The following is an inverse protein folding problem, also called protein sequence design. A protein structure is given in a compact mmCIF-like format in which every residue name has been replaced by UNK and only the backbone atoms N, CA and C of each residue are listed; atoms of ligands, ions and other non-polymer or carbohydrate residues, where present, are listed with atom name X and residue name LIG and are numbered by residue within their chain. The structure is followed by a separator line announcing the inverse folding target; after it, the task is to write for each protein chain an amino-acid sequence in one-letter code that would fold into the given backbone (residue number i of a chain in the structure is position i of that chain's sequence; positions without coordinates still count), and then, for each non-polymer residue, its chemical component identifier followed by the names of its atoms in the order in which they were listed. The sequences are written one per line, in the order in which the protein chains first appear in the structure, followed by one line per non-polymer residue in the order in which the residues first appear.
data_IF_059038150436
#
_entry.id   IF_059038150436
#
_cell.length_a   1.000
_cell.length_b   1.000
_cell.length_c   1.000
_cell.angle_alpha   90.00
_cell.angle_beta   90.00
_cell.angle_gamma   90.00
#
_symmetry.space_group_name_H-M   'P 1'
#
loop_
_entity.id
_entity.type
_entity.pdbx_description
1 polymer ?
#
# COMPACT_ATOMS: atom_id res chain seq x y z
N UNK A 1 -27.12 22.46 -16.11
CA UNK A 1 -28.05 22.27 -15.26
C UNK A 1 -29.63 22.94 -15.74
N UNK A 2 -29.22 24.14 -16.57
CA UNK A 2 -31.04 24.59 -17.30
C UNK A 2 -31.78 23.82 -17.30
N UNK A 3 -31.60 23.37 -18.36
CA UNK A 3 -31.84 22.36 -19.84
C UNK A 3 -32.54 20.95 -18.70
N UNK A 4 -31.72 20.47 -17.94
CA UNK A 4 -32.32 19.33 -17.04
C UNK A 4 -33.56 19.91 -15.90
N UNK A 5 -33.34 20.96 -15.84
CA UNK A 5 -34.49 21.45 -14.94
C UNK A 5 -35.63 21.52 -15.69
N UNK A 6 -35.85 21.84 -16.88
CA UNK A 6 -36.96 22.16 -17.94
C UNK A 6 -37.33 20.97 -18.02
N UNK A 7 -36.35 19.79 -18.17
CA UNK A 7 -37.09 18.64 -18.22
C UNK A 7 -37.93 17.77 -17.55
N UNK A 8 -37.55 18.32 -16.02
CA UNK A 8 -37.73 17.79 -14.68
C UNK A 8 -39.22 18.27 -14.45
N UNK A 9 -39.38 19.42 -14.59
CA UNK A 9 -40.58 20.70 -14.60
C UNK A 9 -41.49 20.73 -15.78
N UNK A 10 -41.25 20.00 -16.71
CA UNK A 10 -42.06 19.90 -18.42
C UNK A 10 -43.63 19.53 -18.28
N UNK A 11 -43.88 18.57 -16.72
CA UNK A 11 -45.33 18.14 -16.78
C UNK A 11 -46.09 19.52 -15.80
N UNK A 12 -45.62 19.76 -15.34
CA UNK A 12 -45.78 20.98 -14.86
C UNK A 12 -46.43 22.55 -15.32
N UNK A 13 -44.99 22.79 -16.16
CA UNK A 13 -44.94 24.06 -16.82
C UNK A 13 -44.98 23.91 -18.12
N UNK A 14 -45.17 24.74 -19.38
CA UNK A 14 -45.23 24.95 -20.65
C UNK A 14 -43.19 25.07 -20.91
N UNK A 15 -42.89 24.24 -21.81
CA UNK A 15 -41.40 24.32 -21.77
C UNK A 15 -40.83 26.35 -22.63
N UNK A 16 -41.66 26.39 -23.35
CA UNK A 16 -41.56 27.84 -23.82
C UNK A 16 -41.67 28.85 -22.88
N UNK A 17 -42.50 28.90 -21.85
CA UNK A 17 -42.75 29.64 -21.04
C UNK A 17 -40.90 29.88 -19.86
N UNK A 18 -40.44 28.37 -19.26
CA UNK A 18 -39.10 28.07 -18.86
C UNK A 18 -37.96 28.15 -19.42
N UNK A 19 -38.20 28.53 -20.79
CA UNK A 19 -36.93 28.74 -21.78
C UNK A 19 -37.18 30.06 -21.82
N UNK A 20 -37.65 30.54 -22.14
CA UNK A 20 -38.13 32.30 -21.55
C UNK A 20 -37.63 32.80 -20.29
N UNK A 21 -38.22 32.66 -19.30
CA UNK A 21 -37.30 32.83 -17.76
C UNK A 21 -36.27 31.96 -17.40
N UNK A 22 -35.51 30.94 -18.05
CA UNK A 22 -34.33 31.18 -17.52
C UNK A 22 -33.13 31.49 -19.07
N UNK A 23 -34.00 32.55 -19.63
CA UNK A 23 -32.92 32.78 -21.15
C UNK A 23 -32.11 32.16 -21.98
N UNK A 24 -32.93 30.69 -22.19
CA UNK A 24 -32.20 29.82 -23.11
C UNK A 24 -33.26 29.61 -24.38
N UNK A 25 -32.67 29.31 -25.10
CA UNK A 25 -33.78 28.83 -26.75
C UNK A 25 -34.23 27.62 -26.68
N UNK A 26 -36.13 27.95 -26.71
CA UNK A 26 -36.68 26.34 -26.89
C UNK A 26 -36.28 25.33 -28.02
N UNK A 27 -35.66 25.93 -29.18
CA UNK A 27 -35.00 24.61 -29.66
C UNK A 27 -33.97 24.28 -29.29
N UNK A 28 -32.74 25.36 -28.60
CA UNK A 28 -31.45 24.47 -28.24
C UNK A 28 -32.00 23.70 -26.98
N UNK A 29 -33.37 23.75 -26.18
CA UNK A 29 -33.87 22.36 -25.17
C UNK A 29 -33.92 21.13 -26.50
N UNK A 30 -34.59 21.33 -27.21
CA UNK A 30 -35.31 20.18 -28.32
C UNK A 30 -33.67 19.66 -28.88
N UNK A 31 -32.75 20.41 -29.02
CA UNK A 31 -31.58 19.78 -29.26
C UNK A 31 -30.80 18.71 -28.60
N UNK A 32 -31.10 19.63 -27.19
CA UNK A 32 -30.44 18.77 -26.27
C UNK A 32 -30.79 18.02 -25.64
N UNK A 33 -32.47 17.80 -25.87
CA UNK A 33 -33.23 16.34 -25.57
C UNK A 33 -33.02 15.65 -26.37
N UNK A 34 -32.75 15.61 -27.66
CA UNK A 34 -32.77 14.83 -28.80
C UNK A 34 -30.93 14.37 -28.79
N UNK A 35 -29.84 14.66 -28.04
CA UNK A 35 -28.49 14.74 -28.39
C UNK A 35 -28.39 13.52 -27.50
N UNK A 36 -27.61 12.72 -28.26
CA UNK A 36 -26.95 11.28 -27.98
C UNK A 36 -25.60 11.74 -27.53
N UNK A 37 -25.33 10.58 -26.49
CA UNK A 37 -23.91 10.86 -25.54
C UNK A 37 -22.90 11.09 -27.02
N UNK A 38 -21.84 12.19 -26.26
CA UNK A 38 -20.78 12.59 -27.19
C UNK A 38 -19.58 11.00 -27.65
N UNK A 39 -18.86 10.80 -28.40
CA UNK A 39 -17.79 9.81 -27.94
C UNK A 39 -17.16 10.58 -26.68
N UNK A 40 -16.95 11.57 -26.50
CA UNK A 40 -16.42 11.89 -25.11
C UNK A 40 -17.27 11.45 -23.77
N UNK A 41 -18.55 11.25 -23.56
CA UNK A 41 -19.61 10.86 -22.73
C UNK A 41 -19.57 9.57 -22.63
N UNK A 42 -19.24 9.04 -23.45
CA UNK A 42 -19.45 7.57 -23.72
C UNK A 42 -17.93 6.86 -23.54
N UNK A 43 -17.27 7.54 -23.51
CA UNK A 43 -15.25 7.22 -23.31
C UNK A 43 -15.50 7.60 -21.80
N UNK A 44 -16.35 8.73 -21.09
CA UNK A 44 -15.72 8.98 -19.48
C UNK A 44 -17.34 7.90 -19.22
N UNK A 45 -18.21 7.67 -19.54
CA UNK A 45 -18.81 6.76 -18.37
C UNK A 45 -18.10 5.06 -18.97
N UNK A 46 -17.56 4.56 -19.48
CA UNK A 46 -16.85 3.57 -19.33
C UNK A 46 -15.14 3.74 -18.86
N UNK A 47 -14.50 4.88 -18.56
CA UNK A 47 -13.50 5.45 -17.67
C UNK A 47 -14.29 5.14 -16.27
N UNK A 48 -15.48 6.16 -16.10
CA UNK A 48 -15.76 5.73 -14.70
C UNK A 48 -16.00 4.21 -13.81
N UNK A 49 -16.20 3.22 -14.65
CA UNK A 49 -16.46 2.22 -14.24
C UNK A 49 -15.08 1.44 -14.22
N UNK A 50 -14.19 1.63 -14.84
CA UNK A 50 -12.47 1.12 -14.71
C UNK A 50 -11.89 1.46 -13.44
N UNK A 51 -12.49 3.07 -13.29
CA UNK A 51 -11.95 3.32 -12.50
C UNK A 51 -12.66 3.28 -11.07
N UNK A 52 -13.69 2.74 -11.28
CA UNK A 52 -14.28 2.14 -10.00
C UNK A 52 -13.85 0.69 -9.58
N UNK A 53 -13.85 0.61 -10.68
CA UNK A 53 -13.01 -1.24 -10.26
C UNK A 53 -11.61 -0.98 -9.73
N UNK A 54 -10.97 -0.27 -10.22
CA UNK A 54 -9.39 -0.25 -9.82
C UNK A 54 -9.81 0.48 -8.25
N UNK A 55 -10.39 1.48 -7.85
CA UNK A 55 -10.74 1.93 -6.59
C UNK A 55 -11.22 0.98 -6.04
N UNK A 56 -12.25 -0.48 -5.94
CA UNK A 56 -12.58 -1.19 -4.83
C UNK A 56 -11.69 -2.35 -5.00
N UNK A 57 -10.82 -2.95 -5.96
CA UNK A 57 -9.94 -3.56 -6.18
C UNK A 57 -8.43 -3.11 -5.01
N UNK A 58 -8.20 -2.18 -5.12
CA UNK A 58 -7.55 -1.19 -3.87
C UNK A 58 -7.92 -0.92 -2.76
N UNK A 59 -9.09 -1.70 -2.30
CA UNK A 59 -9.46 -1.33 -0.68
C UNK A 59 -10.02 -0.38 -0.63
N UNK A 60 -10.67 0.88 -1.23
CA UNK A 60 -10.68 2.09 -1.35
C UNK A 60 -9.26 2.88 -0.94
N UNK A 61 -8.12 2.20 -1.18
CA UNK A 61 -6.49 3.47 -0.85
C UNK A 61 -6.39 4.19 -1.81
N UNK A 62 -6.31 3.61 -2.93
CA UNK A 62 -6.07 4.50 -4.05
C UNK A 62 -6.65 6.05 -4.64
N UNK A 63 -5.77 6.85 -4.55
CA UNK A 63 -5.83 8.11 -4.99
C UNK A 63 -5.67 7.77 -6.56
N UNK A 64 -5.84 9.36 -7.34
CA UNK A 64 -5.90 9.54 -8.82
C UNK A 64 -4.61 8.57 -9.16
N UNK A 65 -3.25 9.03 -8.33
CA UNK A 65 -2.07 8.49 -9.62
C UNK A 65 -2.00 6.98 -9.39
N UNK A 66 -2.28 6.37 -8.71
CA UNK A 66 -2.40 4.79 -8.40
C UNK A 66 -3.24 4.50 -9.76
N UNK A 67 -4.35 4.71 -9.08
CA UNK A 67 -5.55 4.79 -10.77
C UNK A 67 -5.35 4.85 -11.94
N UNK A 68 -4.47 5.95 -12.13
CA UNK A 68 -4.00 6.24 -13.30
C UNK A 68 -3.01 5.20 -14.01
N UNK A 69 -2.37 4.84 -12.98
CA UNK A 69 -1.18 3.72 -13.29
C UNK A 69 -2.01 2.12 -13.66
N UNK A 70 -3.19 2.11 -13.35
CA UNK A 70 -4.07 1.64 -13.44
C UNK A 70 -4.69 1.10 -14.87
N UNK A 71 -4.57 2.50 -15.14
CA UNK A 71 -5.17 2.76 -16.39
C UNK A 71 -4.53 3.02 -17.53
N UNK A 72 -3.14 2.69 -17.17
CA UNK A 72 -2.19 3.17 -18.84
C UNK A 72 -2.85 2.74 -20.35
N UNK A 73 -3.03 1.47 -19.89
CA UNK A 73 -3.85 0.91 -21.44
C UNK A 73 -4.73 1.58 -22.16
N UNK A 74 -5.40 2.82 -21.48
CA UNK A 74 -6.72 3.10 -21.34
C UNK A 74 -6.38 4.90 -22.48
N UNK A 75 -4.89 4.94 -22.78
CA UNK A 75 -4.28 6.66 -22.67
C UNK A 75 -5.00 7.37 -22.13
N UNK A 76 -5.38 7.54 -21.36
CA UNK A 76 -6.16 8.32 -20.43
C UNK A 76 -5.23 9.99 -19.67
N UNK A 77 -5.50 10.63 -19.70
CA UNK A 77 -4.89 12.03 -18.53
C UNK A 77 -4.73 11.86 -17.56
N UNK A 78 -4.31 11.82 -16.80
CA UNK A 78 -4.19 11.78 -14.77
C UNK A 78 -5.43 13.11 -14.34
N UNK A 79 -5.32 14.09 -15.30
CA UNK A 79 -6.21 15.12 -14.83
C UNK A 79 -7.85 14.87 -15.28
N UNK A 80 -8.33 14.24 -16.48
CA UNK A 80 -9.05 13.71 -16.60
C UNK A 80 -9.78 12.45 -15.33
N UNK A 81 -8.90 11.63 -15.04
CA UNK A 81 -8.92 10.55 -13.88
C UNK A 81 -9.40 11.35 -12.59
N UNK A 82 -8.59 12.23 -12.41
CA UNK A 82 -8.88 13.09 -10.71
C UNK A 82 -10.51 13.81 -11.42
N UNK A 83 -10.74 13.95 -12.49
CA UNK A 83 -12.15 14.70 -12.46
C UNK A 83 -13.13 13.46 -12.41
N UNK A 84 -12.99 13.09 -13.00
CA UNK A 84 -14.17 11.35 -12.85
C UNK A 84 -14.23 10.64 -11.47
N UNK A 85 -13.32 10.85 -10.61
CA UNK A 85 -13.09 10.12 -9.43
C UNK A 85 -13.72 10.84 -8.66
N UNK A 86 -13.66 12.82 -8.83
CA UNK A 86 -14.66 13.78 -8.22
C UNK A 86 -16.72 13.19 -8.55
N UNK A 87 -16.17 13.02 -9.64
CA UNK A 87 -18.00 13.35 -9.89
C UNK A 87 -18.26 11.97 -9.46
N UNK A 88 -17.53 10.84 -9.67
CA UNK A 88 -18.08 9.40 -8.55
C UNK A 88 -17.44 9.43 -7.27
N UNK A 89 -17.46 10.75 -6.26
CA UNK A 89 -17.40 10.80 -5.34
C UNK A 89 -16.21 9.93 -4.53
N UNK A 90 -14.99 9.63 -5.22
CA UNK A 90 -14.19 8.28 -5.07
C UNK A 90 -13.17 9.16 -3.92
N UNK A 91 -13.55 8.66 -2.93
CA UNK A 91 -12.23 9.38 -1.79
C UNK A 91 -11.45 8.18 -1.13
N UNK A 92 -10.22 8.30 -1.60
CA UNK A 92 -9.53 7.37 -0.77
C UNK A 92 -9.24 7.62 1.01
N UNK A 93 -9.17 6.40 1.39
CA UNK A 93 -8.93 6.24 2.95
C UNK A 93 -7.82 7.12 3.45
N UNK A 94 -7.72 8.01 3.91
CA UNK A 94 -6.67 8.82 4.87
C UNK A 94 -5.99 7.97 5.75
N UNK A 95 -4.54 7.63 5.75
CA UNK A 95 -3.68 6.85 6.75
C UNK A 95 -3.89 8.03 8.16
N UNK A 96 -3.95 7.21 9.05
CA UNK A 96 -4.20 8.35 10.55
C UNK A 96 -2.72 7.81 10.79
N UNK A 97 -2.30 9.29 11.43
CA UNK A 97 -0.76 9.84 12.10
C UNK A 97 -0.93 8.48 13.52
N UNK A 98 -0.04 7.76 13.59
CA UNK A 98 0.60 6.97 15.05
C UNK A 98 1.45 7.26 15.78
N UNK A 99 1.52 7.34 16.46
CA UNK A 99 2.71 7.46 18.03
C UNK A 99 3.28 6.46 17.94
N UNK A 100 4.79 6.13 17.73
CA UNK A 100 5.55 5.27 18.45
C UNK A 100 5.68 5.10 19.64
N UNK A 101 5.76 3.91 20.15
CA UNK A 101 5.66 3.40 21.40
C UNK A 101 7.04 2.59 22.04
N UNK A 102 7.99 2.30 21.01
CA UNK A 102 8.97 1.86 21.18
C UNK A 102 9.97 2.06 22.55
N UNK A 103 9.94 1.13 23.71
CA UNK A 103 10.16 0.93 24.96
C UNK A 103 12.12 0.37 24.62
N UNK A 104 12.90 0.29 23.91
CA UNK A 104 14.37 0.23 24.31
C UNK A 104 15.20 0.53 24.76
N UNK A 105 14.80 -0.55 26.81
CA UNK A 105 15.38 0.03 27.76
C UNK A 105 15.78 -1.58 28.68
N UNK A 106 17.22 -2.22 27.66
CA UNK A 106 17.61 -3.65 28.13
C UNK A 106 18.89 -3.42 28.18
N UNK A 107 19.35 -4.53 28.66
CA UNK A 107 21.11 -4.53 29.09
C UNK A 107 21.52 -5.55 27.67
N UNK A 108 20.75 -5.83 26.61
CA UNK A 108 21.47 -6.25 25.59
C UNK A 108 22.34 -5.73 24.64
N UNK A 109 23.39 -6.07 23.72
CA UNK A 109 24.75 -6.07 22.96
C UNK A 109 23.77 -5.01 22.33
N UNK A 110 23.88 -3.77 21.59
CA UNK A 110 23.23 -2.90 20.37
C UNK A 110 24.40 -3.31 19.34
N UNK A 111 24.08 -3.64 17.71
CA UNK A 111 24.50 -3.42 17.32
C UNK A 111 24.87 -2.22 16.75
N UNK A 112 25.67 -1.47 16.20
CA UNK A 112 25.84 -0.19 15.22
C UNK A 112 25.21 -0.12 14.01
N UNK A 113 24.55 1.11 13.91
CA UNK A 113 23.73 1.58 12.50
C UNK A 113 24.45 1.26 11.33
N UNK A 114 24.18 0.56 10.93
CA UNK A 114 25.20 0.37 9.56
C UNK A 114 23.93 0.77 8.11
N UNK A 115 23.05 0.81 8.03
CA UNK A 115 21.93 0.91 7.42
C UNK A 115 22.07 2.93 7.22
N UNK A 116 22.12 3.66 8.08
CA UNK A 116 22.26 4.79 7.82
C UNK A 116 21.19 5.68 7.35
N UNK A 117 20.06 5.30 7.89
CA UNK A 117 18.83 5.61 6.23
C UNK A 117 18.76 5.74 4.85
N UNK A 118 20.07 5.06 4.36
CA UNK A 118 20.19 4.64 2.87
C UNK A 118 18.77 3.44 2.87
N UNK A 119 18.04 3.67 2.57
CA UNK A 119 16.36 2.93 2.22
C UNK A 119 16.30 2.77 0.87
N UNK A 120 17.76 2.49 0.19
CA UNK A 120 17.95 2.25 -0.71
C UNK A 120 18.53 1.09 -1.59
N UNK A 121 18.40 0.09 -2.05
CA UNK A 121 19.34 -1.02 -2.51
C UNK A 121 19.32 -1.11 -3.94
N UNK A 122 20.30 -1.38 -4.22
CA UNK A 122 20.65 -2.09 -6.60
C UNK A 122 19.78 -3.49 -6.68
N UNK A 123 19.87 -4.33 -5.45
CA UNK A 123 19.34 -5.42 -5.78
C UNK A 123 18.32 -5.86 -4.77
N UNK A 124 17.95 -7.00 -5.31
CA UNK A 124 16.79 -8.05 -3.77
C UNK A 124 18.22 -8.20 -3.22
N UNK A 125 17.69 -8.51 -1.99
CA UNK A 125 18.54 -9.61 -0.80
C UNK A 125 19.82 -8.79 -0.22
N UNK A 126 19.44 -7.50 -0.62
CA UNK A 126 20.70 -6.73 -0.25
C UNK A 126 20.43 -6.28 1.29
N UNK A 127 19.23 -5.39 1.06
CA UNK A 127 19.08 -4.83 2.56
C UNK A 127 17.53 -5.19 3.01
N UNK A 128 17.47 -5.72 4.12
CA UNK A 128 16.17 -6.14 4.53
C UNK A 128 16.03 -4.89 5.83
N UNK A 129 14.58 -4.38 5.99
CA UNK A 129 14.40 -3.95 7.64
C UNK A 129 13.03 -4.44 8.25
N UNK A 130 12.87 -4.75 9.42
CA UNK A 130 12.37 -5.98 10.27
C UNK A 130 11.90 -5.05 11.51
N UNK A 131 10.39 -5.26 11.91
CA UNK A 131 9.70 -4.79 13.00
C UNK A 131 8.71 -5.19 13.69
N UNK A 132 8.45 -4.97 14.47
CA UNK A 132 7.55 -5.46 15.51
C UNK A 132 5.95 -4.84 15.74
N UNK A 133 4.89 -4.56 15.48
CA UNK A 133 3.48 -4.03 15.76
C UNK A 133 2.73 -4.45 16.74
N UNK A 134 2.22 -4.06 17.50
CA UNK A 134 0.73 -4.79 18.16
C UNK A 134 -0.50 -4.64 17.41
N UNK A 135 -1.41 -5.18 17.57
CA UNK A 135 -2.64 -5.32 17.16
C UNK A 135 -3.72 -5.57 17.64
N UNK A 136 -4.85 -5.43 18.27
CA UNK A 136 -5.78 -6.01 18.79
C UNK A 136 -7.27 -6.86 18.47
N UNK A 137 -7.66 -7.82 19.57
CA UNK A 137 -8.82 -8.15 19.18
C UNK A 137 -9.80 -8.03 20.16
N UNK A 138 -11.16 -8.28 20.53
CA UNK A 138 -12.42 -7.74 21.39
C UNK A 138 -11.51 -8.64 22.79
N UNK A 139 -10.80 -9.64 22.83
CA UNK A 139 -10.17 -10.50 24.01
C UNK A 139 -8.69 -9.89 24.34
N UNK A 140 -8.15 -9.21 23.40
CA UNK A 140 -6.58 -9.13 24.15
C UNK A 140 -5.82 -7.99 22.55
N UNK A 141 -4.62 -8.66 22.80
CA UNK A 141 -3.48 -8.13 21.85
C UNK A 141 -2.93 -9.55 21.64
N UNK A 142 -2.44 -9.20 19.87
CA UNK A 142 -1.25 -9.81 19.34
C UNK A 142 -0.32 -9.22 18.73
N UNK A 143 0.68 -10.00 18.22
CA UNK A 143 1.58 -9.13 17.50
C UNK A 143 2.17 -9.16 16.19
N UNK A 144 2.40 -8.91 15.53
CA UNK A 144 3.15 -9.10 14.01
C UNK A 144 4.49 -8.72 13.59
N UNK A 145 5.25 -9.04 13.61
CA UNK A 145 6.54 -9.39 12.91
C UNK A 145 6.36 -9.14 11.56
N UNK A 146 7.01 -8.40 10.69
CA UNK A 146 7.57 -8.36 9.40
C UNK A 146 8.84 -8.24 9.22
N UNK A 147 9.36 -8.52 8.06
CA UNK A 147 10.66 -8.20 7.34
C UNK A 147 10.42 -7.64 5.69
N UNK A 148 10.78 -6.67 5.51
CA UNK A 148 10.65 -5.71 3.83
C UNK A 148 11.95 -5.62 3.48
N UNK A 149 11.76 -6.49 2.29
CA UNK A 149 13.22 -6.13 1.38
C UNK A 149 12.93 -4.65 0.72
N UNK A 150 14.15 -3.77 0.97
CA UNK A 150 14.36 -2.80 0.08
C UNK A 150 14.22 -2.20 -0.74
N UNK A 151 14.67 -3.18 -1.78
CA UNK A 151 14.92 -3.34 -3.02
C UNK A 151 13.41 -2.77 -4.07
N UNK A 152 12.42 -3.96 -3.75
CA UNK A 152 11.53 -3.92 -4.35
C UNK A 152 9.88 -3.83 -3.48
N UNK A 153 10.67 -3.30 -2.10
CA UNK A 153 9.71 -3.02 -0.85
C UNK A 153 8.87 -4.20 -0.73
N UNK A 154 9.57 -5.58 -1.30
CA UNK A 154 8.46 -6.58 -0.60
C UNK A 154 8.41 -7.00 0.67
N UNK A 155 7.58 -7.67 1.11
CA UNK A 155 7.51 -8.36 2.20
C UNK A 155 7.94 -9.79 2.54
N UNK A 156 8.87 -9.79 2.98
CA UNK A 156 9.72 -11.45 2.52
C UNK A 156 9.11 -12.41 3.33
N UNK A 157 9.05 -11.62 4.55
CA UNK A 157 8.85 -12.90 5.71
C UNK A 157 7.85 -11.76 6.37
N UNK A 158 7.07 -13.06 6.96
CA UNK A 158 6.12 -12.25 8.37
C UNK A 158 5.52 -13.51 9.59
N UNK A 159 5.33 -13.33 10.64
CA UNK A 159 4.55 -13.96 11.55
C UNK A 159 4.29 -13.52 12.17
N UNK A 160 3.07 -14.10 13.32
CA UNK A 160 1.75 -13.53 14.08
C UNK A 160 1.94 -14.18 15.45
N UNK A 161 1.49 -13.87 16.40
CA UNK A 161 1.83 -14.64 17.98
C UNK A 161 1.10 -13.68 19.26
N UNK A 162 0.54 -14.44 20.00
CA UNK A 162 -0.04 -13.80 20.90
C UNK A 162 0.73 -13.18 22.32
N UNK A 163 2.16 -13.38 21.68
CA UNK A 163 2.88 -13.02 22.66
C UNK A 163 4.63 -12.17 21.87
N UNK A 164 4.71 -10.85 22.04
CA UNK A 164 5.93 -10.25 21.55
C UNK A 164 7.15 -10.80 21.95
N UNK A 165 7.67 -11.96 21.49
CA UNK A 165 9.28 -12.59 22.24
C UNK A 165 10.09 -12.84 20.83
N UNK A 166 10.88 -13.28 21.09
CA UNK A 166 11.95 -12.99 20.53
C UNK A 166 11.38 -14.51 19.42
N UNK A 167 10.65 -16.09 19.65
CA UNK A 167 10.24 -16.88 18.92
C UNK A 167 9.42 -16.00 17.42
N UNK A 168 8.81 -14.89 17.92
CA UNK A 168 7.65 -14.39 16.73
C UNK A 168 9.00 -13.38 15.70
N UNK A 169 9.49 -12.96 15.66
CA UNK A 169 10.72 -12.58 15.25
C UNK A 169 11.51 -13.51 14.65
N UNK A 170 12.24 -13.98 14.94
CA UNK A 170 13.04 -15.44 14.38
C UNK A 170 11.86 -16.44 13.47
N UNK A 171 10.60 -16.51 13.33
CA UNK A 171 9.61 -17.23 12.79
C UNK A 171 9.62 -16.17 11.52
N UNK A 172 9.65 -15.18 11.76
CA UNK A 172 9.40 -14.49 10.65
C UNK A 172 10.83 -14.36 9.46
N UNK A 173 12.15 -14.02 10.60
CA UNK A 173 13.28 -14.30 10.08
C UNK A 173 13.43 -15.72 9.01
N UNK A 174 13.37 -16.75 9.22
CA UNK A 174 12.91 -17.86 9.15
C UNK A 174 12.06 -18.13 7.61
N UNK A 175 10.98 -17.29 7.86
CA UNK A 175 10.71 -17.35 6.70
C UNK A 175 10.82 -16.95 5.35
N UNK A 176 11.62 -16.06 5.81
CA UNK A 176 12.16 -14.68 5.11
C UNK A 176 13.37 -16.01 3.95
N UNK A 177 13.75 -16.45 5.04
CA UNK A 177 15.35 -16.72 4.98
C UNK A 177 14.97 -18.14 3.88
N UNK A 178 13.88 -18.77 4.36
CA UNK A 178 13.59 -19.73 3.27
C UNK A 178 12.86 -19.60 2.24
N UNK A 179 12.49 -18.64 2.02
CA UNK A 179 11.52 -18.10 0.82
C UNK A 179 12.83 -17.61 -0.30
N UNK A 180 14.05 -16.60 0.24
CA UNK A 180 14.69 -15.50 -0.44
C UNK A 180 15.68 -16.83 -0.85
N UNK A 181 16.60 -17.49 0.09
CA UNK A 181 18.18 -18.31 0.24
C UNK A 181 19.35 -16.98 -0.15
N UNK A 182 18.89 -15.78 0.80
CA UNK A 182 20.04 -14.76 0.66
C UNK A 182 21.42 -15.32 0.48
N UNK A 183 22.60 -14.70 -0.35
CA UNK A 183 23.77 -14.38 0.02
C UNK A 183 23.86 -14.03 0.89
N UNK A 184 25.22 -14.84 1.62
CA UNK A 184 26.30 -13.68 2.68
C UNK A 184 26.17 -12.38 2.43
N UNK A 185 26.19 -11.42 3.54
CA UNK A 185 26.50 -9.53 3.26
C UNK A 185 25.02 -9.27 3.52
N UNK A 186 24.01 -10.02 3.35
CA UNK A 186 22.42 -9.28 3.39
C UNK A 186 22.86 -8.66 4.67
N UNK A 187 21.82 -7.27 4.99
CA UNK A 187 22.01 -6.60 5.46
C UNK A 187 20.47 -6.46 6.35
N UNK A 188 20.46 -6.74 7.98
CA UNK A 188 19.08 -7.03 8.05
C UNK A 188 18.83 -5.51 9.50
N UNK A 189 18.17 -4.85 9.39
CA UNK A 189 17.77 -3.69 10.07
C UNK A 189 16.96 -3.88 10.49
N UNK A 190 17.19 -3.52 11.87
CA UNK A 190 15.79 -3.68 13.30
C UNK A 190 15.67 -2.19 13.94
N UNK A 191 15.01 -2.49 14.57
CA UNK A 191 14.97 -1.20 16.04
C UNK A 191 15.75 -1.92 17.40
N UNK A 192 15.92 -1.36 18.17
CA UNK A 192 17.21 -1.80 19.29
C UNK A 192 16.11 -2.67 20.47
N UNK A 193 14.71 -3.29 20.27
CA UNK A 193 13.83 -4.02 20.95
C UNK A 193 14.57 -5.31 21.16
N UNK A 194 14.49 -5.69 22.45
CA UNK A 194 14.71 -7.01 23.16
C UNK A 194 14.94 -8.01 22.34
N UNK A 195 13.60 -8.08 21.14
CA UNK A 195 13.48 -9.69 20.96
C UNK A 195 14.57 -9.74 19.84
N UNK A 196 15.21 -8.35 19.14
CA UNK A 196 16.18 -8.54 17.64
C UNK A 196 17.61 -7.79 18.51
N UNK A 197 17.76 -7.76 19.44
CA UNK A 197 18.75 -7.91 20.08
C UNK A 197 19.16 -9.27 20.93
N UNK A 198 18.38 -10.60 20.91
CA UNK A 198 18.28 -11.12 21.88
C UNK A 198 19.37 -11.99 20.77
N UNK A 199 20.30 -12.98 22.20
CA UNK A 199 21.45 -13.66 21.39
C UNK A 199 20.74 -15.01 20.40
N UNK A 200 19.62 -15.53 20.86
CA UNK A 200 18.85 -16.40 19.66
C UNK A 200 18.80 -15.48 18.39
N UNK A 201 18.01 -14.70 18.18
CA UNK A 201 18.21 -13.90 17.07
C UNK A 201 19.22 -13.50 16.05
N UNK A 202 20.34 -13.23 17.14
CA UNK A 202 21.89 -13.20 16.40
C UNK A 202 22.35 -14.22 16.18
N UNK A 203 22.21 -15.13 16.90
CA UNK A 203 22.97 -16.50 16.36
C UNK A 203 22.06 -16.74 15.09
N UNK A 204 20.32 -16.92 14.71
CA UNK A 204 20.13 -17.20 13.45
C UNK A 204 20.55 -16.03 12.50
N UNK A 205 21.08 -15.01 12.69
CA UNK A 205 21.71 -14.25 11.47
C UNK A 205 22.98 -14.36 11.22
N UNK A 206 23.81 -14.90 12.55
CA UNK A 206 25.23 -15.21 11.85
C UNK A 206 25.31 -16.76 11.24
N UNK A 207 24.30 -17.73 11.24
CA UNK A 207 24.26 -18.89 11.10
C UNK A 207 24.19 -19.03 9.64
N UNK A 208 23.47 -17.76 8.91
CA UNK A 208 22.82 -17.10 7.40
C UNK A 208 23.60 -16.34 7.28
N UNK A 209 24.86 -16.03 7.36
CA UNK A 209 26.05 -14.68 7.14
C UNK A 209 25.01 -13.50 7.04
N UNK A 210 23.88 -12.98 7.73
CA UNK A 210 23.51 -11.90 7.63
C UNK A 210 24.16 -10.68 8.56
N UNK A 211 24.69 -9.71 7.77
CA UNK A 211 24.88 -8.39 8.80
C UNK A 211 23.52 -8.05 9.70
N UNK A 212 24.11 -7.68 10.77
CA UNK A 212 22.98 -7.38 11.87
C UNK A 212 23.37 -5.97 11.84
N UNK A 213 22.19 -4.90 11.86
CA UNK A 213 21.76 -3.04 11.93
C UNK A 213 20.88 -2.70 12.68
N UNK A 214 21.23 -2.21 14.04
CA UNK A 214 19.92 -1.32 14.69
C UNK A 214 20.27 0.19 14.42
N UNK A 215 19.00 0.57 14.98
CA UNK A 215 18.68 1.94 14.85
C UNK A 215 19.08 2.62 15.67
N UNK A 216 19.04 4.19 15.75
CA UNK A 216 19.88 4.82 16.72
C UNK A 216 18.70 4.58 18.11
N UNK A 217 19.48 4.97 19.13
CA UNK A 217 18.42 5.11 20.50
C UNK A 217 17.22 6.30 20.52
N UNK A 218 16.13 5.80 20.06
CA UNK A 218 14.96 7.00 20.27
C UNK A 218 14.97 7.66 18.86
N UNK A 219 15.57 7.15 18.03
CA UNK A 219 15.74 7.72 16.30
C UNK A 219 14.72 6.84 15.74
N UNK A 220 13.50 6.73 15.35
CA UNK A 220 12.19 6.25 14.43
C UNK A 220 12.72 6.57 13.24
N UNK A 221 13.12 7.98 12.82
CA UNK A 221 13.55 7.79 11.35
C UNK A 221 14.71 7.02 11.07
N UNK A 222 14.96 5.75 12.00
CA UNK A 222 16.34 5.23 11.01
C UNK A 222 15.33 3.49 11.02
N UNK A 223 14.10 3.45 10.97
CA UNK A 223 13.17 2.38 10.73
C UNK A 223 11.83 3.30 10.19
N UNK A 224 12.16 4.42 9.83
CA UNK A 224 10.97 4.60 8.74
C UNK A 224 10.20 3.91 7.82
N UNK A 225 10.53 3.42 7.06
CA UNK A 225 10.45 2.20 6.18
C UNK A 225 9.03 1.36 6.76
N UNK A 226 9.46 0.79 7.86
CA UNK A 226 8.73 -0.41 8.73
C UNK A 226 7.64 0.81 9.31
N UNK A 227 7.75 1.76 9.89
CA UNK A 227 6.33 2.52 10.16
C UNK A 227 5.74 2.85 8.83
N UNK A 228 6.33 3.12 8.10
CA UNK A 228 5.61 3.36 6.71
C UNK A 228 4.81 2.49 6.48
N UNK A 229 5.38 1.42 6.43
CA UNK A 229 4.79 -0.03 6.18
C UNK A 229 3.22 -0.69 7.31
N UNK A 230 3.69 -0.46 8.60
CA UNK A 230 2.78 -0.93 9.33
C UNK A 230 1.51 0.08 9.01
N UNK A 231 1.78 1.21 9.15
CA UNK A 231 1.21 2.70 9.02
C UNK A 231 0.08 2.40 7.25
N UNK A 232 0.25 1.58 6.73
CA UNK A 232 -0.49 1.21 5.63
C UNK A 232 -1.19 0.07 6.09
N UNK A 233 -0.46 -1.03 6.54
CA UNK A 233 -1.31 -2.56 6.94
C UNK A 233 -2.36 -1.81 7.74
N UNK A 234 -2.17 -1.40 8.78
CA UNK A 234 -3.11 -0.56 9.73
C UNK A 234 -4.75 0.13 9.16
N UNK A 235 -3.96 0.64 8.47
CA UNK A 235 -5.10 1.82 7.19
C UNK A 235 -5.75 0.86 6.53
N UNK A 236 -5.47 0.04 6.09
CA UNK A 236 -6.17 -0.80 5.07
C UNK A 236 -6.95 -2.21 5.85
N UNK A 237 -6.44 -2.70 6.75
CA UNK A 237 -6.80 -4.06 7.38
C UNK A 237 -7.92 -3.21 8.19
N UNK A 238 -7.36 -2.02 9.50
CA UNK A 238 -7.90 -2.07 10.42
C UNK A 238 -6.61 -2.61 11.52
N UNK A 239 -7.28 -1.76 12.87
CA UNK A 239 -6.17 -2.32 13.92
C UNK A 239 -6.51 -3.55 14.85
N UNK A 240 -8.33 -3.82 15.06
CA UNK A 240 -8.86 -4.61 15.80
C UNK A 240 -10.04 -5.62 14.83
N UNK A 241 -8.95 -6.94 15.31
CA UNK A 241 -9.66 -8.20 14.61
C UNK A 241 -10.50 -8.90 15.89
N UNK A 242 -11.88 -10.01 15.11
CA UNK A 242 -12.48 -10.83 15.81
C UNK A 242 -11.28 -11.34 16.61
N UNK A 243 -10.43 -12.10 16.15
CA UNK A 243 -9.84 -13.30 16.65
C UNK A 243 -8.21 -13.50 15.97
N UNK A 244 -7.25 -13.69 16.85
CA UNK A 244 -6.00 -13.56 15.74
C UNK A 244 -5.61 -14.50 14.55
N UNK A 245 -6.57 -15.54 14.63
CA UNK A 245 -7.06 -16.52 13.61
C UNK A 245 -7.18 -15.59 11.94
N UNK A 246 -8.61 -15.13 12.52
CA UNK A 246 -9.03 -13.98 11.59
C UNK A 246 -7.72 -13.03 11.12
N UNK A 247 -7.41 -12.23 12.28
CA UNK A 247 -6.02 -11.58 12.05
C UNK A 247 -5.19 -11.77 10.92
N UNK A 248 -4.58 -13.28 10.77
CA UNK A 248 -3.91 -14.29 10.22
C UNK A 248 -4.53 -14.34 8.72
N UNK A 249 -5.55 -14.85 8.98
CA UNK A 249 -6.20 -15.09 7.52
C UNK A 249 -5.91 -13.42 6.55
N UNK A 250 -6.47 -12.49 7.47
CA UNK A 250 -6.81 -11.20 6.43
C UNK A 250 -5.16 -10.53 6.30
N UNK A 251 -4.33 -11.03 7.34
CA UNK A 251 -2.92 -10.25 6.85
C UNK A 251 -2.23 -11.55 5.70
N UNK A 252 -2.58 -12.39 5.94
CA UNK A 252 -2.05 -13.82 4.87
C UNK A 252 -2.83 -12.58 3.07
N UNK A 253 -3.59 -12.30 3.49
CA UNK A 253 -4.74 -12.12 1.74
C UNK A 253 -3.90 -10.43 1.27
N UNK A 254 -3.68 -9.71 2.80
CA UNK A 254 -3.49 -8.53 2.24
C UNK A 254 -1.30 -8.87 1.86
N UNK A 255 -0.82 -9.70 2.90
CA UNK A 255 0.23 -9.31 2.62
C UNK A 255 1.11 -9.74 0.76
N UNK A 256 0.37 -11.24 0.54
CA UNK A 256 0.82 -12.11 -0.09
C UNK A 256 0.14 -11.93 -1.68
N UNK A 257 -1.35 -11.97 -0.98
CA UNK A 257 -2.40 -11.64 -2.36
C UNK A 257 -2.70 -10.36 -2.98
N UNK A 258 -2.49 -9.13 -2.35
CA UNK A 258 -2.43 -7.92 -2.42
C UNK A 258 -1.25 -7.42 -2.60
N UNK A 259 -0.81 -6.70 -1.35
CA UNK A 259 0.67 -6.41 -0.99
C UNK A 259 1.77 -6.31 -1.99
N UNK A 260 1.70 -7.84 -1.77
CA UNK A 260 3.20 -7.93 -2.64
C UNK A 260 3.11 -8.11 -4.09
N UNK A 261 1.32 -8.77 -4.79
CA UNK A 261 1.60 -8.88 -5.90
C UNK A 261 0.24 -7.76 -6.62
N UNK A 262 -0.01 -7.08 -6.11
CA UNK A 262 -0.57 -5.80 -6.88
C UNK A 262 -0.99 -4.67 -6.15
N UNK A 263 -0.65 -4.20 -4.99
CA UNK A 263 -0.52 -3.34 -4.67
C UNK A 263 0.84 -2.17 -5.06
N UNK A 264 0.28 -1.17 -5.76
CA UNK A 264 1.20 -0.27 -6.58
C UNK A 264 2.24 1.02 -5.35
N UNK A 265 3.67 0.83 -5.60
CA UNK A 265 4.42 1.60 -4.46
C UNK A 265 4.77 2.40 -5.07
N UNK A 266 4.70 3.36 -4.68
CA UNK A 266 5.00 4.86 -5.10
C UNK A 266 6.91 5.26 -4.81
N UNK A 267 7.41 4.70 -4.10
CA UNK A 267 8.67 4.43 -4.27
C UNK A 267 9.72 3.91 -5.56
N UNK A 268 8.93 3.03 -5.59
CA UNK A 268 9.21 1.86 -6.81
C UNK A 268 8.67 2.14 -8.34
N UNK A 269 8.10 3.39 -8.86
CA UNK A 269 7.70 3.87 -9.91
C UNK A 269 6.39 3.33 -10.38
N UNK A 270 5.42 3.39 -8.79
CA UNK A 270 4.10 3.07 -8.92
C UNK A 270 3.60 1.66 -9.52
N UNK A 271 4.69 0.61 -10.01
CA UNK A 271 4.90 -0.64 -9.76
C UNK A 271 4.21 -1.80 -8.17
N UNK A 272 3.77 -2.95 -8.84
CA UNK A 272 3.84 -3.25 -7.38
C UNK A 272 4.99 -4.33 -7.19
N UNK A 273 4.76 -4.70 -6.00
CA UNK A 273 6.43 -5.24 -5.58
C UNK A 273 7.40 -5.72 -6.23
N UNK A 274 6.59 -7.51 -6.54
CA UNK A 274 6.88 -8.53 -7.14
C UNK A 274 7.17 -8.14 -8.34
N UNK A 275 6.51 -7.51 -9.32
CA UNK A 275 6.50 -6.81 -10.43
C UNK A 275 7.48 -6.25 -10.80
N UNK A 276 8.25 -5.52 -9.66
CA UNK A 276 9.42 -4.61 -9.89
C UNK A 276 10.73 -5.58 -9.62
N UNK A 277 10.59 -6.55 -8.94
CA UNK A 277 11.67 -7.91 -9.10
C UNK A 277 11.38 -8.74 -10.16
N UNK A 278 10.69 -9.07 -10.65
CA UNK A 278 10.54 -9.72 -12.13
C UNK A 278 10.96 -8.85 -13.01
N UNK A 279 10.67 -7.48 -12.94
CA UNK A 279 11.28 -6.55 -14.35
C UNK A 279 12.77 -6.65 -14.21
N UNK A 280 12.94 -6.24 -12.47
CA UNK A 280 15.36 -6.80 -12.44
C UNK A 280 15.38 -7.85 -12.80
N UNK A 281 15.28 -9.12 -12.71
CA UNK A 281 15.67 -10.23 -13.28
C UNK A 281 15.22 -10.58 -14.50
N UNK A 282 14.21 -10.03 -15.28
CA UNK A 282 14.24 -9.94 -16.23
C UNK A 282 15.10 -9.04 -17.30
N UNK A 283 15.31 -8.27 -17.03
CA UNK A 283 16.77 -7.00 -17.42
C UNK A 283 18.21 -7.59 -17.28
N UNK A 284 18.37 -8.36 -15.99
CA UNK A 284 19.72 -9.25 -15.84
C UNK A 284 19.76 -10.36 -16.73
N UNK A 285 18.82 -10.63 -17.15
CA UNK A 285 18.90 -12.03 -18.12
C UNK A 285 19.00 -11.77 -19.30
N UNK A 286 18.27 -10.50 -19.70
CA UNK A 286 18.68 -9.81 -21.43
C UNK A 286 20.04 -9.12 -21.43
N UNK A 287 20.85 -8.54 -20.26
CA UNK A 287 22.01 -8.37 -20.33
C UNK A 287 23.15 -9.23 -20.73
N UNK A 288 22.84 -10.57 -19.62
CA UNK A 288 23.87 -11.70 -19.56
C UNK A 288 24.11 -12.54 -21.05
N UNK A 289 22.99 -11.96 -21.88
CA UNK A 289 22.29 -13.11 -22.68
C UNK A 289 23.18 -12.39 -24.18
#
# INVERSE_FOLDING_TARGET
MRFAFILAERACWPVVVMCAVLKVSASGFYAWLRSTPSARDRKDERLKVLIGESFAKSRKTYGSPRVHADLVGERVGRNRVIRLMQEEKLVARVRRRYRSTTMSDHEQPVAANLLNREFEAAAPNQRWVGDTTELLTATGKFYLAAIVDLFARVVVGWAMSAVNDRHLTIAALDQAVRRRCPNAGLLHHSDQGSTYASEDYQKVLREHGITCSMSRRGNCYDNAVMESWFSTFKAELGETFESIRHGKDLAFDFIEVFYNQQRRHSSIGLLPPAECERRFHAQQRATAA
#
